data_IF_921067169051
#
_entry.id   IF_921067169051
#
_cell.length_a   1.000
_cell.length_b   1.000
_cell.length_c   1.000
_cell.angle_alpha   90.00
_cell.angle_beta   90.00
_cell.angle_gamma   90.00
#
_symmetry.space_group_name_H-M   'P 1'
#
loop_
_entity.id
_entity.type
_entity.pdbx_description
1 polymer ?
#
# COMPACT_ATOMS: atom_id res chain seq x y z
N UNK A 1 -1.57 -10.29 -5.19
CA UNK A 1 -1.70 -9.60 -4.51
C UNK A 1 0.16 -9.09 -4.35
N UNK A 2 0.25 -9.60 -3.01
CA UNK A 2 2.21 -9.34 -2.52
C UNK A 2 2.93 -9.13 -3.76
N UNK A 3 3.12 -10.36 -4.29
CA UNK A 3 4.20 -9.78 -5.78
C UNK A 3 3.65 -9.22 -6.90
N UNK A 4 1.90 -8.96 -6.77
CA UNK A 4 0.84 -8.23 -7.93
C UNK A 4 1.61 -6.55 -7.84
N UNK A 5 1.42 -6.20 -6.16
CA UNK A 5 1.77 -4.65 -5.40
C UNK A 5 3.35 -4.50 -6.22
N UNK A 6 4.23 -5.69 -5.98
CA UNK A 6 5.68 -5.47 -6.21
C UNK A 6 5.65 -5.59 -7.52
N UNK A 7 5.30 -6.06 -8.45
CA UNK A 7 5.27 -5.69 -10.03
C UNK A 7 5.14 -4.47 -10.34
N UNK A 8 3.71 -3.80 -9.56
CA UNK A 8 3.46 -2.62 -10.34
C UNK A 8 4.03 -1.67 -9.36
N UNK A 9 4.85 -1.94 -8.33
CA UNK A 9 6.00 -0.77 -7.52
C UNK A 9 7.22 -0.81 -8.79
N UNK A 10 7.04 -1.89 -9.31
CA UNK A 10 8.69 -2.11 -10.02
C UNK A 10 7.96 -1.35 -11.62
N UNK A 11 6.90 -1.04 -11.64
CA UNK A 11 6.29 -0.59 -12.87
C UNK A 11 6.69 0.87 -12.77
N UNK A 12 5.89 1.08 -11.83
CA UNK A 12 5.73 2.73 -11.82
C UNK A 12 7.20 3.21 -11.07
N UNK A 13 8.21 2.51 -10.91
CA UNK A 13 9.47 3.14 -10.55
C UNK A 13 10.34 3.10 -12.17
N UNK A 14 10.29 1.91 -12.70
CA UNK A 14 10.58 2.13 -13.84
C UNK A 14 11.97 2.01 -13.98
N UNK A 15 13.10 2.58 -14.72
CA UNK A 15 14.37 2.85 -14.82
C UNK A 15 14.48 3.23 -13.25
N UNK A 16 14.26 3.64 -12.46
CA UNK A 16 14.80 3.98 -11.17
C UNK A 16 14.64 3.14 -10.14
N UNK A 17 13.93 2.08 -10.49
CA UNK A 17 14.09 0.58 -9.60
C UNK A 17 15.27 0.06 -9.76
N UNK A 18 16.11 -0.41 -8.48
CA UNK A 18 17.15 -1.14 -8.77
C UNK A 18 16.56 -3.40 -7.53
N UNK A 19 17.32 -3.91 -8.18
CA UNK A 19 17.20 -5.12 -7.62
C UNK A 19 17.26 -5.34 -6.62
N UNK A 20 18.51 -5.07 -5.97
CA UNK A 20 18.77 -4.47 -4.38
C UNK A 20 17.55 -4.10 -3.73
N UNK A 21 16.32 -3.25 -3.86
CA UNK A 21 15.34 -2.53 -3.29
C UNK A 21 14.52 -3.59 -3.42
N UNK A 22 14.32 -4.52 -4.33
CA UNK A 22 13.13 -5.99 -3.87
C UNK A 22 12.81 -6.22 -2.18
N UNK A 23 13.65 -6.78 -1.68
CA UNK A 23 13.96 -6.84 -0.45
C UNK A 23 12.95 -6.20 1.03
N UNK A 24 13.45 -4.43 0.62
CA UNK A 24 12.61 -3.42 1.07
C UNK A 24 11.21 -2.89 0.50
N UNK A 25 11.55 -3.33 -0.36
CA UNK A 25 9.65 -3.04 -1.37
C UNK A 25 8.93 -4.04 -0.70
N UNK A 26 9.33 -5.77 -1.04
CA UNK A 26 8.84 -6.48 -0.01
C UNK A 26 8.67 -6.27 1.38
N UNK A 27 9.21 -5.83 2.44
CA UNK A 27 8.81 -5.12 3.64
C UNK A 27 7.67 -4.11 3.70
N UNK A 28 8.26 -3.17 2.80
CA UNK A 28 6.83 -2.08 2.69
C UNK A 28 5.39 -2.46 2.55
N UNK A 29 5.41 -3.50 1.64
CA UNK A 29 3.99 -4.55 0.72
C UNK A 29 3.84 -5.13 2.53
N UNK A 30 4.36 -5.62 3.06
CA UNK A 30 4.00 -6.75 4.64
C UNK A 30 4.00 -5.95 5.34
N UNK A 31 4.14 -4.90 5.47
CA UNK A 31 4.04 -3.86 6.45
C UNK A 31 2.27 -2.97 6.09
N UNK A 32 2.44 -2.51 5.03
CA UNK A 32 0.82 -2.01 4.43
C UNK A 32 -0.27 -3.08 4.33
N UNK A 33 0.31 -4.24 4.13
CA UNK A 33 -0.93 -4.99 4.08
C UNK A 33 -1.55 -5.53 5.70
N UNK A 34 -0.81 -5.55 7.19
CA UNK A 34 -0.72 -5.56 8.06
C UNK A 34 -1.17 -4.29 8.87
N UNK A 35 -1.24 -2.84 8.04
CA UNK A 35 -1.54 -2.30 8.33
C UNK A 35 -3.40 -1.76 8.51
N UNK A 36 -3.38 -1.73 7.03
CA UNK A 36 -4.80 -1.87 6.54
C UNK A 36 -5.87 -3.22 7.20
N UNK A 37 -5.23 -4.07 7.17
CA UNK A 37 -6.12 -5.09 8.18
C UNK A 37 -5.93 -5.02 9.77
N UNK A 38 -5.43 -3.44 10.17
CA UNK A 38 -5.18 -3.55 11.39
C UNK A 38 -6.38 -2.36 11.36
N UNK A 39 -6.11 -1.42 10.20
CA UNK A 39 -7.18 -0.35 10.19
C UNK A 39 -8.61 -1.04 9.86
N UNK A 40 -8.74 -2.22 8.94
CA UNK A 40 -9.97 -2.91 8.98
C UNK A 40 -10.42 -3.31 9.95
N UNK A 41 -9.89 -3.42 11.23
CA UNK A 41 -10.30 -4.32 12.74
C UNK A 41 -11.43 -5.73 11.85
N UNK A 42 -10.84 -6.76 11.35
CA UNK A 42 -11.63 -7.86 10.94
C UNK A 42 -11.80 -8.75 12.10
N UNK A 43 -13.32 -8.89 12.33
CA UNK A 43 -13.55 -10.08 13.54
C UNK A 43 -12.45 -11.25 13.58
N UNK A 44 -12.33 -11.70 14.51
CA UNK A 44 -11.61 -13.20 14.36
C UNK A 44 -12.16 -14.45 13.51
N UNK A 45 -13.85 -14.33 13.53
CA UNK A 45 -14.50 -15.05 12.86
C UNK A 45 -14.56 -14.79 11.61
N UNK A 46 -14.01 -13.94 10.61
CA UNK A 46 -13.68 -13.58 9.69
C UNK A 46 -13.36 -14.56 8.69
N UNK A 47 -13.98 -15.47 7.74
CA UNK A 47 -13.21 -15.89 6.92
C UNK A 47 -11.57 -15.01 6.02
N UNK A 48 -10.89 -15.93 5.64
CA UNK A 48 -9.89 -15.68 5.17
C UNK A 48 -10.28 -15.41 3.79
N UNK A 49 -10.81 -16.39 2.94
CA UNK A 49 -11.19 -15.76 1.65
C UNK A 49 -11.81 -14.48 1.47
N UNK A 50 -12.69 -13.80 2.83
CA UNK A 50 -13.77 -12.51 2.49
C UNK A 50 -12.53 -11.51 2.94
N UNK A 51 -11.49 -11.53 3.36
CA UNK A 51 -10.36 -10.32 4.22
C UNK A 51 -9.95 -10.81 2.41
N UNK A 52 -9.53 -11.16 1.52
CA UNK A 52 -8.68 -11.59 0.55
C UNK A 52 -9.44 -10.54 -0.34
N UNK A 53 -10.94 -11.47 -0.35
CA UNK A 53 -11.40 -10.31 -1.37
C UNK A 53 -12.23 -8.63 -0.85
N UNK A 54 -12.09 -8.74 -0.02
CA UNK A 54 -12.03 -6.96 0.73
C UNK A 54 -10.63 -6.17 0.40
N UNK A 55 -9.34 -6.88 0.49
CA UNK A 55 -7.97 -6.59 0.18
C UNK A 55 -8.11 -6.11 -1.26
N UNK A 56 -8.54 -6.94 -1.90
CA UNK A 56 -8.48 -7.04 -3.58
C UNK A 56 -9.20 -5.45 -3.89
N UNK A 57 -10.71 -5.45 -3.43
CA UNK A 57 -11.41 -4.12 -3.58
C UNK A 57 -10.69 -2.86 -3.25
N UNK A 58 -9.57 -3.07 -2.23
CA UNK A 58 -9.07 -1.74 -1.59
C UNK A 58 -7.35 -2.49 -2.00
N UNK A 59 -7.19 -2.20 -3.72
CA UNK A 59 -5.62 -2.64 -3.93
C UNK A 59 -5.17 -1.55 -4.09
N UNK A 60 -6.01 -0.22 -5.20
CA UNK A 60 -5.56 1.24 -4.68
C UNK A 60 -4.89 1.74 -3.39
N UNK A 61 -5.07 1.16 -2.42
CA UNK A 61 -4.95 1.46 -0.90
C UNK A 61 -3.94 1.00 -0.92
N UNK A 62 -3.97 -0.28 -0.64
CA UNK A 62 -2.76 -1.40 -0.60
C UNK A 62 -1.32 -1.00 -1.29
N UNK A 63 -1.43 -0.66 -2.68
CA UNK A 63 -0.38 0.37 -3.32
C UNK A 63 0.15 1.42 -2.98
N UNK A 64 -0.96 2.46 -2.69
CA UNK A 64 -0.43 3.95 -2.22
C UNK A 64 0.27 4.05 -0.74
N UNK A 65 -0.50 2.67 0.01
CA UNK A 65 0.44 2.22 1.22
C UNK A 65 2.11 2.06 1.48
N UNK A 66 1.91 1.21 0.52
CA UNK A 66 3.39 0.39 0.03
C UNK A 66 3.96 1.73 -0.83
N UNK A 67 3.84 2.44 -1.71
CA UNK A 67 4.63 2.83 -2.22
C UNK A 67 4.85 4.60 -1.47
N UNK A 68 4.30 4.68 0.05
CA UNK A 68 4.29 5.44 1.24
C UNK A 68 4.89 5.40 1.88
N UNK A 69 5.57 3.58 2.21
CA UNK A 69 6.41 3.40 3.08
C UNK A 69 7.62 3.50 2.36
N UNK A 70 8.08 2.79 0.99
CA UNK A 70 8.84 2.75 0.20
C UNK A 70 9.80 4.39 0.72
N UNK A 71 8.61 5.52 -0.20
CA UNK A 71 8.84 6.83 0.55
C UNK A 71 9.77 7.24 1.12
N UNK A 72 8.93 7.09 2.30
CA UNK A 72 9.45 7.31 3.62
C UNK A 72 10.63 6.24 3.98
N UNK A 73 11.30 5.34 3.76
CA UNK A 73 12.40 4.09 3.72
C UNK A 73 13.70 4.87 3.65
N UNK A 74 13.57 6.38 2.83
CA UNK A 74 14.09 6.91 1.87
C UNK A 74 14.92 6.40 0.65
N UNK A 75 13.96 6.20 -0.18
CA UNK A 75 14.17 5.91 -1.54
C UNK A 75 13.46 7.63 -1.94
N UNK A 76 14.43 7.74 -2.34
CA UNK A 76 14.64 8.86 -2.40
C UNK A 76 14.72 8.87 -4.38
N UNK A 77 13.59 9.24 -5.20
CA UNK A 77 13.39 8.92 -6.59
C UNK A 77 13.91 10.09 -7.00
N UNK A 78 15.39 9.87 -8.04
CA UNK A 78 15.78 11.22 -8.79
C UNK A 78 14.40 11.50 -9.60
N UNK A 79 13.64 12.97 -9.72
CA UNK A 79 12.75 12.84 -10.43
C UNK A 79 13.03 12.55 -12.14
N UNK A 80 12.71 11.82 -12.57
CA UNK A 80 12.56 11.81 -14.44
C UNK A 80 11.04 10.71 -13.94
N UNK A 81 10.13 11.43 -14.34
CA UNK A 81 8.97 11.36 -15.37
C UNK A 81 7.83 11.92 -15.26
N UNK A 82 7.77 12.80 -15.64
CA UNK A 82 6.72 14.10 -16.13
C UNK A 82 6.05 14.81 -15.34
N UNK A 83 5.62 16.26 -15.45
CA UNK A 83 4.90 16.86 -15.17
C UNK A 83 3.03 16.38 -15.24
N UNK A 84 2.70 15.29 -14.95
CA UNK A 84 1.24 14.71 -15.15
C UNK A 84 0.64 13.92 -14.25
N UNK A 85 1.36 13.73 -12.78
CA UNK A 85 0.34 13.34 -11.93
C UNK A 85 0.71 13.80 -10.23
N UNK A 86 -0.15 14.68 -10.13
CA UNK A 86 -0.35 14.85 -8.45
C UNK A 86 0.74 13.98 -7.58
N UNK A 87 2.49 14.69 -7.30
CA UNK A 87 3.14 14.80 -5.96
C UNK A 87 2.22 14.25 -5.03
N UNK A 88 1.45 13.01 -4.79
CA UNK A 88 0.44 13.11 -3.54
C UNK A 88 1.66 12.38 -1.80
N UNK A 89 2.13 14.06 -1.84
CA UNK A 89 3.16 13.66 -0.71
C UNK A 89 1.58 13.36 0.23
N UNK A 90 1.43 11.82 0.95
CA UNK A 90 0.74 11.64 2.47
C UNK A 90 1.73 11.81 3.42
N UNK A 91 1.11 12.48 4.40
CA UNK A 91 1.91 12.61 5.79
C UNK A 91 1.77 11.61 6.29
N UNK A 92 0.79 10.80 6.45
CA UNK A 92 0.28 9.64 7.03
C UNK A 92 -0.48 8.97 6.24
N UNK A 93 -0.57 7.43 7.07
CA UNK A 93 -1.37 5.97 6.47
C UNK A 93 -3.05 6.67 6.54
N UNK A 94 -3.09 7.58 7.87
CA UNK A 94 -4.55 8.20 7.75
C UNK A 94 -4.84 8.91 6.89
N UNK A 95 -4.36 9.66 6.09
CA UNK A 95 -4.94 10.51 4.89
C UNK A 95 -4.90 9.41 3.52
N UNK A 96 -4.04 8.39 3.20
CA UNK A 96 -4.40 7.09 2.46
C UNK A 96 -5.45 6.33 2.41
N UNK A 97 -5.74 6.23 4.31
CA UNK A 97 -7.21 5.53 4.36
C UNK A 97 -8.56 6.61 3.97
N UNK A 98 -8.38 7.48 4.01
CA UNK A 98 -9.36 8.68 4.28
C UNK A 98 -9.53 9.12 2.50
N UNK A 99 -8.94 9.06 1.74
CA UNK A 99 -8.56 9.10 0.00
C UNK A 99 -9.30 7.53 -0.61
N UNK A 100 -9.06 6.21 -0.20
CA UNK A 100 -9.93 5.42 -0.04
C UNK A 100 -10.72 5.01 0.26
N UNK A 101 -11.66 5.77 1.57
CA UNK A 101 -12.22 5.61 1.87
C UNK A 101 -12.40 4.03 2.71
N UNK A 102 -11.53 3.78 3.51
CA UNK A 102 -11.24 2.70 3.83
C UNK A 102 -11.40 3.02 5.29
N UNK A 103 -13.08 2.54 5.98
CA UNK A 103 -13.38 2.41 7.09
C UNK A 103 -13.25 1.26 7.80
N UNK A 104 -13.14 0.64 9.58
CA UNK A 104 -13.06 0.01 10.04
C UNK A 104 -14.15 -0.98 10.28
N UNK A 105 -14.36 -2.47 10.30
CA UNK A 105 -15.72 -2.91 10.32
C UNK A 105 -15.89 -2.44 11.98
N UNK A 106 -16.82 -2.33 11.87
CA UNK A 106 -18.04 -1.53 13.61
C UNK A 106 -18.34 -3.18 14.05
N UNK A 107 -18.07 -3.07 15.35
CA UNK A 107 -18.52 -4.35 16.22
C UNK A 107 -19.99 -4.10 16.65
N UNK A 108 -21.10 -4.61 17.01
CA UNK A 108 -22.07 -4.84 17.68
C UNK A 108 -21.57 -5.65 19.03
N UNK A 109 -21.26 -5.13 20.22
CA UNK A 109 -21.00 -6.09 21.17
C UNK A 109 -22.23 -5.74 22.02
#
# INVERSE_FOLDING_TARGET
>A
MELEILQDLKNYFGDDYEEEQESTLLFCIKRSIKSFKNKRNYPSAYPQIMIEKDMDKYYSCLLDLSLYWAIKQGYEFQGSHSENSTNRSWESESEIYSLHNVIPIARIL
#
